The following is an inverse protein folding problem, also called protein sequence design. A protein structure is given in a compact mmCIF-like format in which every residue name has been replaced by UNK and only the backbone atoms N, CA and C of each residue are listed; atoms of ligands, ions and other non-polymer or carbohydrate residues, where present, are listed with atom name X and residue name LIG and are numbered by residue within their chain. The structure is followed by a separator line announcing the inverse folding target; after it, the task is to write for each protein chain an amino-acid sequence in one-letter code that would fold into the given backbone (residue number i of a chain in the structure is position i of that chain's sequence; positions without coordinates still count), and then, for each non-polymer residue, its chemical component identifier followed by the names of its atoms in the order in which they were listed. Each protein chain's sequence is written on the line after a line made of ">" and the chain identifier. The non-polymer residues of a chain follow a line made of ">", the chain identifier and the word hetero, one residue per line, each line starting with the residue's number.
data_IF_913623287618
#
_entry.id   IF_913623287618
#
_cell.length_a   1.000
_cell.length_b   1.000
_cell.length_c   1.000
_cell.angle_alpha   90.00
_cell.angle_beta   90.00
_cell.angle_gamma   90.00
#
_symmetry.space_group_name_H-M   'P 1'
#
loop_
_entity.id
_entity.type
_entity.pdbx_description
1 polymer ?
#
# COMPACT_ATOMS: atom_id res chain seq x y z
N UNK A 1 24.56 7.28 -13.56
CA UNK A 1 24.63 5.82 -12.67
C UNK A 1 25.79 5.87 -12.19
N UNK A 2 25.91 6.10 -10.56
CA UNK A 2 27.21 6.25 -9.97
C UNK A 2 26.73 4.65 -8.85
N UNK A 3 28.10 4.15 -9.22
CA UNK A 3 28.23 2.56 -8.13
C UNK A 3 28.71 3.27 -6.94
N UNK A 4 28.29 3.43 -5.99
CA UNK A 4 28.46 3.95 -4.37
C UNK A 4 29.06 2.34 -4.09
N UNK A 5 30.71 2.98 -4.25
CA UNK A 5 31.57 1.76 -3.24
C UNK A 5 31.57 2.22 -1.78
N UNK A 6 31.60 1.57 -1.26
CA UNK A 6 31.99 1.59 0.06
C UNK A 6 31.56 1.05 0.98
N UNK A 7 31.57 -0.37 1.99
CA UNK A 7 31.78 0.10 3.90
C UNK A 7 32.38 -1.71 3.95
N UNK A 8 33.84 -1.81 3.91
CA UNK A 8 34.17 -2.79 4.59
C UNK A 8 33.86 -2.88 6.09
N UNK A 9 32.84 -3.66 6.39
CA UNK A 9 32.57 -3.75 7.72
C UNK A 9 33.88 -4.66 8.74
N UNK A 10 34.63 -3.63 9.61
CA UNK A 10 35.55 -3.89 11.04
C UNK A 10 34.65 -5.14 11.39
N UNK A 11 35.59 -5.88 11.94
CA UNK A 11 34.84 -6.87 12.82
C UNK A 11 34.48 -5.91 14.13
N UNK A 12 33.07 -5.90 14.91
CA UNK A 12 33.06 -4.88 16.06
C UNK A 12 33.69 -5.90 17.42
N UNK A 13 34.48 -5.24 18.11
CA UNK A 13 34.45 -5.81 19.12
C UNK A 13 33.93 -6.15 20.50
N UNK A 14 33.82 -7.88 20.52
CA UNK A 14 32.41 -7.97 21.73
C UNK A 14 32.46 -7.34 22.83
N UNK A 15 30.81 -6.85 23.15
CA UNK A 15 30.90 -5.80 24.36
C UNK A 15 31.07 -7.10 25.80
N UNK A 16 31.67 -6.77 26.58
CA UNK A 16 32.28 -7.27 27.77
C UNK A 16 31.11 -7.22 28.47
N UNK A 17 30.02 -7.75 28.27
CA UNK A 17 29.10 -7.46 29.08
C UNK A 17 28.93 -8.35 30.56
N UNK A 18 29.86 -8.01 31.72
CA UNK A 18 29.65 -8.46 32.51
C UNK A 18 27.91 -8.03 33.01
N UNK A 19 27.12 -9.39 33.07
CA UNK A 19 25.68 -9.53 33.71
C UNK A 19 26.16 -10.04 35.27
N UNK A 20 25.91 -9.16 35.86
CA UNK A 20 25.68 -9.93 37.00
C UNK A 20 24.38 -10.03 37.40
N UNK A 21 24.47 -11.56 37.33
CA UNK A 21 23.14 -12.52 37.39
C UNK A 21 22.67 -12.08 38.77
N UNK A 22 22.21 -11.27 39.64
CA UNK A 22 21.84 -11.06 40.54
C UNK A 22 21.01 -11.87 41.06
N UNK A 23 20.84 -12.85 41.80
CA UNK A 23 20.34 -14.00 42.54
C UNK A 23 18.86 -14.31 42.66
N UNK A 24 17.89 -15.45 42.02
CA UNK A 24 16.57 -15.53 42.38
C UNK A 24 17.12 -16.98 42.99
N UNK A 25 16.88 -17.29 44.14
CA UNK A 25 15.96 -18.58 44.70
C UNK A 25 17.06 -19.57 44.71
N UNK A 26 18.11 -19.61 45.26
CA UNK A 26 18.70 -21.41 45.78
C UNK A 26 17.79 -21.52 46.91
N UNK A 27 16.96 -23.04 46.29
CA UNK A 27 16.57 -23.96 47.11
C UNK A 27 18.21 -24.92 47.34
N UNK A 28 18.50 -24.70 48.62
CA UNK A 28 19.67 -25.00 48.60
C UNK A 28 19.19 -27.14 49.06
N UNK A 29 19.11 -27.56 47.79
CA UNK A 29 19.92 -28.84 47.72
C UNK A 29 21.39 -28.72 48.35
N UNK A 30 21.16 -29.40 49.59
CA UNK A 30 22.40 -29.98 50.15
C UNK A 30 23.20 -30.30 49.46
N UNK A 31 24.30 -29.81 48.62
CA UNK A 31 25.32 -30.94 47.39
C UNK A 31 25.86 -32.15 48.41
N UNK A 32 25.71 -33.05 47.52
CA UNK A 32 26.75 -33.80 48.77
C UNK A 32 28.09 -33.93 49.01
N UNK A 33 28.68 -34.43 50.08
CA UNK A 33 30.32 -34.12 50.34
C UNK A 33 31.46 -34.33 48.88
N UNK A 34 31.79 -33.19 48.69
CA UNK A 34 32.86 -33.84 47.59
C UNK A 34 33.31 -35.38 47.31
N UNK A 35 32.90 -36.36 46.67
CA UNK A 35 33.63 -37.29 46.73
C UNK A 35 34.61 -37.18 46.18
N UNK A 36 36.31 -37.56 46.68
CA UNK A 36 37.67 -37.13 45.53
C UNK A 36 37.52 -38.43 44.68
N UNK A 37 37.47 -38.27 43.81
CA UNK A 37 37.82 -39.71 42.89
C UNK A 37 39.36 -40.21 43.62
N UNK A 38 38.96 -41.50 44.25
CA UNK A 38 40.85 -42.02 44.99
C UNK A 38 41.47 -42.82 43.89
N UNK A 39 40.92 -43.54 42.96
CA UNK A 39 41.36 -44.40 41.76
C UNK A 39 41.78 -43.95 40.48
N UNK A 40 42.78 -44.01 40.04
CA UNK A 40 42.60 -43.77 38.00
C UNK A 40 41.48 -43.70 37.23
N UNK A 41 40.71 -45.05 37.27
CA UNK A 41 39.48 -45.13 37.19
C UNK A 41 38.66 -43.92 37.11
N UNK A 42 38.02 -43.53 38.47
CA UNK A 42 37.58 -42.67 38.76
C UNK A 42 37.74 -41.01 38.34
N UNK A 43 38.75 -40.87 38.42
CA UNK A 43 39.33 -39.81 37.83
C UNK A 43 39.06 -39.49 36.38
N UNK A 44 39.50 -40.60 35.49
CA UNK A 44 39.21 -40.64 34.38
C UNK A 44 37.86 -40.44 33.95
N UNK A 45 36.99 -41.39 34.56
CA UNK A 45 35.50 -41.13 34.41
C UNK A 45 34.85 -39.77 34.94
N UNK A 46 35.52 -38.81 35.88
CA UNK A 46 35.24 -37.48 36.06
C UNK A 46 35.67 -36.54 34.89
N UNK A 47 36.61 -36.57 34.55
CA UNK A 47 37.45 -35.61 33.98
C UNK A 47 36.19 -35.77 32.78
N UNK A 48 36.27 -37.04 32.28
CA UNK A 48 35.09 -37.41 31.11
C UNK A 48 33.76 -36.82 30.94
N UNK A 49 33.29 -36.80 32.54
CA UNK A 49 32.13 -36.50 32.81
C UNK A 49 31.45 -34.06 33.03
N UNK A 50 32.79 -33.94 33.30
CA UNK A 50 33.61 -32.71 33.53
C UNK A 50 33.40 -32.48 32.14
N UNK A 51 34.39 -32.54 31.07
CA UNK A 51 34.22 -32.75 29.52
C UNK A 51 33.28 -32.19 28.85
N UNK A 52 32.49 -33.20 29.24
CA UNK A 52 30.88 -33.66 28.65
C UNK A 52 30.24 -32.65 29.04
N UNK A 53 30.15 -32.06 29.98
CA UNK A 53 29.14 -30.96 30.87
C UNK A 53 29.65 -29.74 30.41
N UNK A 54 31.09 -29.32 29.95
CA UNK A 54 31.47 -27.76 29.84
C UNK A 54 31.35 -28.10 28.36
N UNK A 55 31.19 -29.50 27.36
CA UNK A 55 30.89 -29.24 25.91
C UNK A 55 29.32 -28.82 26.01
N UNK A 56 28.88 -29.24 26.92
CA UNK A 56 26.82 -29.63 26.37
C UNK A 56 26.56 -27.64 26.82
N UNK A 57 27.15 -27.63 28.18
CA UNK A 57 27.12 -25.64 28.65
C UNK A 57 27.39 -24.92 27.25
N UNK A 58 28.64 -24.97 26.85
CA UNK A 58 28.84 -24.42 25.24
C UNK A 58 27.87 -24.63 24.32
N UNK A 59 27.78 -25.78 24.28
CA UNK A 59 26.61 -25.83 22.95
C UNK A 59 25.10 -25.27 23.76
N UNK A 60 24.81 -25.33 24.42
CA UNK A 60 23.38 -25.00 25.23
C UNK A 60 23.53 -23.18 25.11
N UNK A 61 24.65 -22.67 25.46
CA UNK A 61 25.53 -21.26 25.19
C UNK A 61 24.80 -20.84 23.35
N UNK A 62 25.92 -21.11 23.09
CA UNK A 62 25.83 -20.95 21.27
C UNK A 62 24.07 -20.74 20.71
N UNK A 63 23.22 -22.01 21.51
CA UNK A 63 21.73 -22.24 20.88
C UNK A 63 20.94 -21.25 21.44
N UNK A 64 21.46 -20.90 22.56
CA UNK A 64 20.53 -19.61 22.73
C UNK A 64 21.36 -18.02 22.45
N UNK A 65 22.32 -18.10 21.88
CA UNK A 65 22.89 -16.54 21.33
C UNK A 65 22.44 -16.70 20.05
N UNK A 66 22.04 -18.09 19.45
CA UNK A 66 21.53 -17.92 18.01
C UNK A 66 20.01 -17.66 17.98
N UNK A 67 19.57 -18.29 18.91
CA UNK A 67 18.28 -18.26 18.99
C UNK A 67 17.75 -16.16 19.39
N UNK A 68 18.64 -15.86 20.47
CA UNK A 68 18.64 -14.61 20.73
C UNK A 68 18.80 -13.31 19.39
N UNK A 69 19.39 -13.99 18.65
CA UNK A 69 20.21 -13.14 17.37
C UNK A 69 18.84 -13.43 16.39
N UNK A 70 18.57 -14.54 16.11
CA UNK A 70 16.98 -14.76 15.16
C UNK A 70 15.93 -14.04 15.67
N UNK A 71 15.82 -13.95 16.28
CA UNK A 71 14.54 -13.13 17.12
C UNK A 71 14.46 -11.94 17.18
N UNK A 72 15.59 -10.95 17.20
CA UNK A 72 16.15 -9.87 17.22
C UNK A 72 16.28 -9.37 15.78
N UNK A 73 16.43 -10.63 14.62
CA UNK A 73 16.36 -10.12 13.13
C UNK A 73 14.75 -10.26 12.62
N UNK A 74 13.86 -11.17 13.18
CA UNK A 74 12.46 -11.24 12.70
C UNK A 74 11.71 -10.10 13.77
N UNK A 75 12.04 -9.21 15.27
CA UNK A 75 12.03 -8.10 15.38
C UNK A 75 12.18 -6.80 14.22
N UNK A 76 13.40 -6.60 13.53
CA UNK A 76 13.67 -5.80 12.61
C UNK A 76 12.86 -5.93 11.37
N UNK A 77 12.91 -6.87 10.99
CA UNK A 77 11.90 -7.63 9.98
C UNK A 77 10.04 -7.21 9.92
N UNK A 78 10.11 -7.33 11.06
CA UNK A 78 8.71 -7.01 11.11
C UNK A 78 8.05 -5.37 11.30
N UNK A 79 9.41 -4.61 12.05
CA UNK A 79 9.70 -3.14 11.84
C UNK A 79 9.21 -2.66 10.32
N UNK A 80 10.43 -3.34 9.75
CA UNK A 80 10.81 -2.66 8.20
C UNK A 80 9.55 -3.31 7.41
N UNK A 81 8.20 -4.40 7.47
CA UNK A 81 7.30 -4.57 7.02
C UNK A 81 6.40 -3.91 7.46
N UNK A 82 6.28 -3.12 8.98
CA UNK A 82 5.49 -2.30 9.44
C UNK A 82 5.65 -1.16 8.80
N UNK A 83 6.34 -0.44 8.60
CA UNK A 83 6.65 0.52 7.76
C UNK A 83 6.44 0.55 6.15
N UNK A 84 6.59 -0.22 5.67
CA UNK A 84 6.31 -0.82 4.41
C UNK A 84 4.85 -0.49 4.19
N UNK A 85 4.03 -1.89 5.17
CA UNK A 85 2.76 -1.54 5.34
C UNK A 85 2.16 -0.33 5.03
N UNK A 86 2.80 0.72 6.47
CA UNK A 86 2.06 2.44 6.17
C UNK A 86 1.92 3.06 4.79
N UNK A 87 3.20 2.65 4.33
CA UNK A 87 3.93 3.33 3.12
C UNK A 87 2.64 3.40 2.08
N UNK A 88 2.05 1.52 2.06
CA UNK A 88 0.78 1.45 0.76
C UNK A 88 -0.06 1.82 1.23
N UNK A 89 -0.69 1.76 2.61
CA UNK A 89 -1.85 2.19 3.51
C UNK A 89 -2.29 3.57 3.10
N UNK A 90 -0.90 4.79 3.01
CA UNK A 90 -1.47 5.91 2.83
C UNK A 90 -1.46 6.25 1.21
N UNK A 91 -1.05 5.40 0.11
CA UNK A 91 -1.25 5.16 -1.12
C UNK A 91 -2.47 4.94 -1.80
N UNK A 92 -3.06 3.88 -0.88
CA UNK A 92 -4.15 3.55 -1.31
C UNK A 92 -5.25 4.50 -1.03
N UNK A 93 -5.19 5.11 0.32
CA UNK A 93 -5.93 5.99 0.74
C UNK A 93 -5.98 7.30 -0.43
N UNK A 94 -4.69 7.58 -0.81
CA UNK A 94 -5.25 8.79 -1.93
C UNK A 94 -5.88 8.44 -3.52
N UNK A 95 -5.43 6.52 -3.58
CA UNK A 95 -6.28 6.57 -4.58
C UNK A 95 -7.67 5.90 -4.59
N UNK A 96 -8.24 5.53 -3.49
CA UNK A 96 -9.90 5.71 -2.98
C UNK A 96 -10.20 6.88 -3.33
N UNK A 97 -9.63 7.96 -2.75
CA UNK A 97 -10.23 9.50 -2.60
C UNK A 97 -10.41 10.09 -4.23
N UNK A 98 -9.51 9.74 -4.93
CA UNK A 98 -8.80 9.86 -6.55
C UNK A 98 -10.25 9.20 -7.16
N UNK A 99 -10.22 7.59 -7.13
CA UNK A 99 -11.54 7.11 -7.28
C UNK A 99 -12.70 7.31 -7.03
N UNK A 100 -13.11 7.80 -6.16
CA UNK A 100 -14.87 8.28 -4.93
C UNK A 100 -14.86 9.37 -5.99
N UNK A 101 -13.66 10.58 -6.22
CA UNK A 101 -13.87 11.60 -6.85
C UNK A 101 -14.31 11.59 -8.07
N UNK A 102 -13.90 10.43 -9.19
CA UNK A 102 -14.35 10.20 -10.55
C UNK A 102 -15.11 9.75 -10.65
N UNK A 103 -15.66 8.57 -10.02
CA UNK A 103 -16.99 7.83 -9.78
C UNK A 103 -17.95 8.72 -9.50
N UNK A 104 -17.98 9.94 -8.82
CA UNK A 104 -18.92 10.89 -8.55
C UNK A 104 -19.27 12.17 -9.40
N UNK A 105 -17.85 12.10 -10.16
CA UNK A 105 -17.94 12.77 -11.27
C UNK A 105 -18.82 12.45 -12.53
N UNK A 106 -18.43 11.29 -12.80
CA UNK A 106 -19.33 10.28 -14.12
C UNK A 106 -21.01 9.97 -13.48
N UNK A 107 -21.05 9.80 -12.18
CA UNK A 107 -22.71 10.19 -11.61
C UNK A 107 -23.27 11.39 -12.17
N UNK A 108 -22.48 12.63 -11.88
CA UNK A 108 -22.79 13.96 -12.03
C UNK A 108 -23.27 13.83 -13.60
N UNK A 109 -22.11 13.84 -14.31
CA UNK A 109 -22.32 13.69 -15.74
C UNK A 109 -24.04 12.93 -16.32
N UNK A 110 -23.47 11.76 -15.43
CA UNK A 110 -24.98 10.97 -16.41
C UNK A 110 -26.05 11.87 -15.79
N UNK A 111 -25.82 12.57 -14.76
CA UNK A 111 -27.19 13.14 -14.28
C UNK A 111 -27.70 14.04 -15.30
N UNK A 112 -26.64 14.72 -15.19
CA UNK A 112 -26.85 15.96 -16.33
C UNK A 112 -27.34 15.85 -17.38
N UNK A 113 -26.79 14.84 -18.13
CA UNK A 113 -27.18 14.05 -19.52
C UNK A 113 -28.60 13.87 -19.57
N UNK A 114 -29.28 13.05 -18.77
CA UNK A 114 -30.45 12.72 -18.32
C UNK A 114 -31.27 13.78 -17.87
N UNK A 115 -31.21 14.75 -17.42
CA UNK A 115 -31.39 16.28 -17.40
C UNK A 115 -31.83 16.64 -18.50
N UNK A 116 -30.60 16.92 -19.23
CA UNK A 116 -30.86 17.34 -20.60
C UNK A 116 -31.76 16.80 -21.67
N UNK A 117 -31.40 15.40 -21.65
CA UNK A 117 -32.39 15.44 -22.66
C UNK A 117 -33.90 15.25 -22.41
N UNK A 118 -34.46 14.90 -20.79
CA UNK A 118 -35.59 14.73 -20.32
C UNK A 118 -36.01 16.50 -20.57
N UNK A 119 -35.59 17.54 -20.03
CA UNK A 119 -35.83 18.89 -20.82
C UNK A 119 -35.91 18.94 -21.97
N UNK A 120 -35.07 18.68 -22.72
CA UNK A 120 -35.03 19.10 -24.45
C UNK A 120 -36.45 18.18 -24.76
N UNK A 121 -37.31 16.94 -24.20
CA UNK A 121 -38.20 16.36 -24.42
C UNK A 121 -39.31 17.03 -24.48
N UNK A 122 -39.31 17.81 -23.56
CA UNK A 122 -40.54 18.89 -23.23
C UNK A 122 -40.69 19.70 -23.87
N UNK A 123 -41.89 20.02 -25.07
CA UNK A 123 -42.10 20.99 -26.42
C UNK A 123 -42.45 22.00 -25.42
N UNK A 124 -41.60 22.87 -25.70
CA UNK A 124 -41.97 23.93 -25.15
C UNK A 124 -43.28 24.67 -26.13
N UNK A 125 -44.60 25.23 -25.48
CA UNK A 125 -45.79 25.03 -26.51
C UNK A 125 -45.28 25.94 -26.97
N UNK A 126 -45.29 26.27 -28.19
CA UNK A 126 -44.60 27.85 -28.72
C UNK A 126 -45.88 28.05 -29.12
N UNK A 127 -46.10 29.25 -28.08
CA UNK A 127 -47.40 30.41 -28.27
C UNK A 127 -47.62 30.92 -29.39
N UNK A 128 -46.88 30.84 -30.65
CA UNK A 128 -47.00 31.47 -31.47
C UNK A 128 -47.00 30.45 -32.77
N UNK A 129 -47.54 28.95 -32.52
CA UNK A 129 -47.72 28.13 -33.79
C UNK A 129 -48.88 28.18 -33.89
N UNK A 130 -49.86 29.40 -34.85
CA UNK A 130 -51.03 29.26 -35.41
C UNK A 130 -51.11 28.17 -36.35
N UNK A 131 -51.91 27.52 -35.69
CA UNK A 131 -52.19 26.37 -36.94
C UNK A 131 -52.67 26.53 -38.51
N UNK A 132 -51.66 27.01 -39.32
CA UNK A 132 -52.16 27.21 -40.68
C UNK A 132 -52.03 25.37 -41.18
N UNK A 133 -52.42 24.94 -41.18
CA UNK A 133 -52.46 23.39 -42.14
C UNK A 133 -53.10 24.06 -43.34
N UNK A 134 -52.44 24.46 -44.56
CA UNK A 134 -52.52 24.64 -45.82
C UNK A 134 -51.53 23.31 -46.43
N UNK A 135 -53.01 22.50 -46.59
CA UNK A 135 -53.06 21.47 -47.53
C UNK A 135 -52.06 21.58 -49.04
N UNK A 136 -51.20 21.25 -49.30
CA UNK A 136 -50.44 21.05 -50.90
C UNK A 136 -50.38 19.81 -51.20
N UNK A 137 -50.80 18.49 -51.40
CA UNK A 137 -50.00 17.10 -51.57
C UNK A 137 -49.48 17.70 -52.80
N UNK A 138 -48.63 16.82 -52.75
CA UNK A 138 -47.95 15.86 -54.19
C UNK A 138 -47.04 16.48 -54.57
N UNK A 139 -46.26 17.00 -54.70
CA UNK A 139 -44.60 17.19 -55.30
C UNK A 139 -43.88 17.89 -54.78
N UNK A 140 -42.68 17.19 -54.78
CA UNK A 140 -41.05 18.62 -54.53
C UNK A 140 -40.54 18.60 -53.45
N UNK A 141 -38.78 18.46 -53.32
CA UNK A 141 -38.33 17.24 -52.53
C UNK A 141 -37.56 18.27 -50.98
N UNK A 142 -37.96 18.66 -50.56
CA UNK A 142 -38.00 19.82 -49.47
C UNK A 142 -38.44 18.82 -47.77
N UNK A 143 -38.13 17.88 -47.68
CA UNK A 143 -38.02 17.01 -46.35
C UNK A 143 -36.84 17.23 -45.88
N UNK A 144 -36.04 18.01 -46.72
CA UNK A 144 -34.61 18.26 -46.32
C UNK A 144 -34.07 18.95 -45.13
N UNK A 145 -35.25 19.65 -44.63
CA UNK A 145 -34.79 21.06 -43.70
C UNK A 145 -35.64 21.07 -42.37
N UNK A 146 -35.35 19.91 -42.17
CA UNK A 146 -35.95 19.04 -40.48
C UNK A 146 -34.59 18.79 -39.78
N UNK A 147 -33.50 18.46 -40.59
CA UNK A 147 -32.09 17.47 -39.36
C UNK A 147 -31.05 18.52 -39.17
N UNK A 148 -30.92 20.12 -39.48
CA UNK A 148 -30.19 20.72 -39.30
C UNK A 148 -29.71 21.11 -37.95
N UNK A 149 -31.09 21.30 -37.47
CA UNK A 149 -31.19 22.42 -36.11
C UNK A 149 -30.66 21.49 -34.94
N UNK A 150 -31.06 20.46 -34.68
CA UNK A 150 -30.81 19.58 -33.66
C UNK A 150 -29.41 18.82 -33.79
N UNK A 151 -28.39 19.08 -34.96
CA UNK A 151 -27.18 18.59 -34.23
C UNK A 151 -26.65 19.57 -34.36
N UNK A 152 -26.11 20.80 -34.18
CA UNK A 152 -25.76 21.97 -33.43
C UNK A 152 -25.79 21.93 -32.42
N UNK A 153 -26.65 21.96 -31.68
CA UNK A 153 -27.02 22.13 -30.34
C UNK A 153 -26.36 20.83 -29.58
N UNK A 154 -26.56 19.54 -30.16
CA UNK A 154 -25.28 18.23 -29.33
C UNK A 154 -24.07 18.81 -29.86
N UNK A 155 -23.61 18.94 -30.97
CA UNK A 155 -21.76 19.16 -30.99
C UNK A 155 -21.58 20.47 -30.08
N UNK A 156 -22.53 21.16 -29.81
CA UNK A 156 -21.47 22.16 -28.45
C UNK A 156 -21.65 21.99 -27.36
N UNK A 157 -22.57 20.94 -26.98
CA UNK A 157 -22.61 20.53 -25.64
C UNK A 157 -21.39 19.34 -25.59
N UNK A 158 -21.31 18.31 -26.48
CA UNK A 158 -20.21 17.67 -26.49
C UNK A 158 -18.71 18.09 -26.23
N UNK A 159 -18.49 18.96 -27.21
CA UNK A 159 -17.11 19.93 -27.06
C UNK A 159 -17.22 20.07 -26.06
N UNK A 160 -18.07 20.82 -25.45
CA UNK A 160 -17.50 21.66 -23.74
C UNK A 160 -17.71 20.34 -22.81
N UNK A 161 -18.28 19.33 -22.78
CA UNK A 161 -17.99 17.95 -22.07
C UNK A 161 -16.36 17.62 -21.95
N UNK A 162 -16.12 17.38 -23.40
CA UNK A 162 -15.09 16.90 -24.24
C UNK A 162 -14.21 17.60 -23.24
N UNK A 163 -13.91 19.31 -23.53
CA UNK A 163 -12.65 20.10 -22.92
C UNK A 163 -13.31 20.14 -21.13
N UNK A 164 -14.01 19.88 -20.83
CA UNK A 164 -14.13 19.81 -18.58
C UNK A 164 -13.24 18.43 -18.51
N UNK A 165 -13.71 17.54 -19.59
CA UNK A 165 -12.90 15.70 -19.41
C UNK A 165 -11.70 15.96 -19.31
N UNK A 166 -10.83 16.92 -20.74
CA UNK A 166 -9.62 17.27 -21.14
C UNK A 166 -9.11 17.85 -19.88
N UNK A 167 -9.65 18.80 -19.18
CA UNK A 167 -8.66 19.43 -18.25
C UNK A 167 -9.31 18.89 -16.98
N UNK A 168 -9.90 17.61 -16.81
CA UNK A 168 -9.94 17.14 -15.41
C UNK A 168 -8.60 16.32 -15.69
N UNK A 169 -8.69 15.32 -16.57
CA UNK A 169 -7.65 14.88 -16.75
C UNK A 169 -6.12 15.35 -16.84
N UNK A 170 -6.13 16.48 -17.23
CA UNK A 170 -5.02 16.76 -17.41
C UNK A 170 -4.92 17.54 -15.91
N UNK A 171 -5.92 18.21 -15.09
CA UNK A 171 -5.60 18.64 -13.09
C UNK A 171 -5.09 17.24 -12.87
N UNK A 172 -5.40 16.16 -13.20
CA UNK A 172 -5.59 14.68 -12.26
C UNK A 172 -4.16 14.38 -12.69
N UNK A 173 -3.61 14.64 -14.26
CA UNK A 173 -2.09 13.97 -14.79
C UNK A 173 -1.18 15.21 -14.38
N UNK A 174 -1.36 16.24 -13.85
CA UNK A 174 -0.59 17.02 -13.59
C UNK A 174 -0.29 17.32 -11.89
N UNK A 175 -1.59 16.92 -11.04
CA UNK A 175 -1.24 16.59 -9.49
C UNK A 175 -0.28 15.56 -9.15
N UNK A 176 -0.39 14.35 -10.51
CA UNK A 176 -0.20 13.23 -10.47
C UNK A 176 2.02 13.39 -10.01
N UNK A 177 1.87 13.93 -11.89
CA UNK A 177 3.45 14.30 -12.04
C UNK A 177 3.75 15.54 -10.58
N UNK A 178 3.02 15.52 -10.30
CA UNK A 178 3.82 17.14 -9.31
C UNK A 178 4.12 16.26 -7.98
N UNK A 179 3.46 15.09 -7.72
CA UNK A 179 3.76 14.47 -6.39
C UNK A 179 4.41 13.22 -6.85
N UNK A 180 4.71 12.64 -7.85
CA UNK A 180 5.37 11.63 -8.63
C UNK A 180 6.92 12.04 -8.35
N UNK A 181 6.83 13.02 -8.22
CA UNK A 181 8.75 13.89 -8.54
C UNK A 181 9.11 14.18 -7.45
N UNK A 182 8.37 13.95 -6.42
CA UNK A 182 9.16 14.37 -5.05
C UNK A 182 9.34 12.74 -3.99
N UNK A 183 9.55 11.85 -5.06
CA UNK A 183 9.98 10.75 -4.50
C UNK A 183 11.66 10.51 -5.26
#
# INVERSE_FOLDING_TARGET
>A
MMFARGAVATPAKPPSSTTAITLVNKSAVVAPPAVQPKTTSEQYWAARALTAETLLTARLAHENELSALSAAEEEKRARELAVLQRSHDKRYAKLEILAMTLFACLIAFVSTTIYLLSRAQRPTPSRWALPSHFTIPILSPFASVVEHETSVIDTRLITMCCAILAALAYACFRYWLAHGRQR
#
